data_IF_469655088597
#
_entry.id   IF_469655088597
#
_cell.length_a   1.000
_cell.length_b   1.000
_cell.length_c   1.000
_cell.angle_alpha   90.00
_cell.angle_beta   90.00
_cell.angle_gamma   90.00
#
_symmetry.space_group_name_H-M   'P 1'
#
loop_
_entity.id
_entity.type
_entity.pdbx_description
1 polymer ?
#
# COMPACT_ATOMS: atom_id res chain seq x y z
N UNK A 1 -14.68 -0.85 1.65
CA UNK A 1 -13.44 0.35 1.45
C UNK A 1 -11.86 -0.12 1.83
N UNK A 2 -10.70 0.29 1.33
CA UNK A 2 -9.62 0.27 1.71
C UNK A 2 -8.52 1.84 1.67
N UNK A 3 -7.96 1.58 3.10
CA UNK A 3 -7.60 2.54 2.41
C UNK A 3 -5.62 2.96 2.73
N UNK A 4 -4.99 3.99 2.15
CA UNK A 4 -3.67 3.53 1.79
C UNK A 4 -3.25 4.84 2.28
N UNK A 5 -1.98 4.70 2.96
CA UNK A 5 -1.10 5.97 3.05
C UNK A 5 0.09 5.86 2.51
N UNK A 6 0.92 6.86 1.53
CA UNK A 6 1.82 6.51 0.92
C UNK A 6 2.75 7.95 1.41
N UNK A 7 3.76 7.81 2.09
CA UNK A 7 4.28 8.88 3.07
C UNK A 7 5.56 9.27 2.38
N UNK A 8 6.33 10.03 1.85
CA UNK A 8 7.40 10.25 2.23
C UNK A 8 8.38 11.31 3.62
N UNK A 9 9.39 10.36 3.98
CA UNK A 9 9.90 10.80 5.34
C UNK A 9 11.49 10.66 4.28
N UNK A 10 11.85 11.91 4.50
CA UNK A 10 13.15 12.07 3.83
C UNK A 10 13.42 12.21 2.59
N UNK A 11 14.41 10.76 2.66
CA UNK A 11 14.44 9.94 1.11
C UNK A 11 13.80 8.87 1.16
N UNK A 12 12.74 8.53 1.98
CA UNK A 12 12.30 6.95 1.93
C UNK A 12 10.88 7.15 1.58
N UNK A 13 10.47 6.53 0.92
CA UNK A 13 8.31 6.33 0.44
C UNK A 13 8.08 4.91 1.45
N UNK A 14 7.14 5.38 2.27
CA UNK A 14 6.80 4.61 3.31
C UNK A 14 5.06 4.20 2.80
N UNK A 15 4.33 3.06 2.21
CA UNK A 15 3.39 2.60 2.52
C UNK A 15 2.75 2.01 3.66
N UNK A 16 1.87 2.55 3.80
CA UNK A 16 0.59 2.02 5.12
C UNK A 16 -0.39 1.39 4.55
N UNK A 17 -0.82 0.01 4.14
CA UNK A 17 -2.21 -0.19 4.67
C UNK A 17 -3.31 -0.02 5.63
N UNK A 18 -4.10 0.22 5.83
CA UNK A 18 -4.96 0.24 6.93
C UNK A 18 -6.49 0.30 6.55
N UNK A 19 -6.87 -1.73 6.62
CA UNK A 19 -7.42 -2.46 6.45
C UNK A 19 -8.72 -2.56 7.67
N UNK A 20 -10.06 -2.61 7.13
CA UNK A 20 -10.89 -3.03 8.03
C UNK A 20 -10.65 -4.27 8.54
N UNK A 21 -10.62 -5.23 9.87
CA UNK A 21 -10.26 -6.78 10.13
C UNK A 21 -11.47 -7.44 9.12
N UNK A 22 -12.47 -6.98 8.84
CA UNK A 22 -13.81 -7.85 8.04
C UNK A 22 -13.28 -7.92 6.77
N UNK A 23 -12.65 -6.94 6.57
CA UNK A 23 -11.97 -7.10 4.91
C UNK A 23 -10.68 -7.96 4.77
N UNK A 24 -10.01 -8.52 5.56
CA UNK A 24 -8.71 -8.92 6.46
C UNK A 24 -9.41 -11.00 5.76
N UNK A 25 -10.53 -10.97 6.80
CA UNK A 25 -10.96 -12.22 7.01
C UNK A 25 -11.65 -12.43 5.88
N UNK A 26 -12.55 -11.75 5.09
CA UNK A 26 -13.09 -12.22 3.80
C UNK A 26 -12.53 -12.37 2.82
N UNK A 27 -10.90 -12.12 2.66
CA UNK A 27 -10.33 -12.73 1.62
C UNK A 27 -8.61 -13.78 1.72
N UNK A 28 -8.84 -13.78 3.16
CA UNK A 28 -7.97 -14.54 3.99
C UNK A 28 -8.78 -15.66 4.38
N UNK A 29 -8.52 -17.26 3.81
CA UNK A 29 -9.31 -18.25 4.43
C UNK A 29 -9.41 -18.49 5.76
N UNK A 30 -10.62 -18.17 6.32
CA UNK A 30 -10.40 -18.33 7.49
C UNK A 30 -10.55 -19.85 8.39
N UNK A 31 -9.45 -19.92 8.78
CA UNK A 31 -9.54 -21.12 9.28
C UNK A 31 -10.09 -21.57 10.66
N UNK A 32 -11.49 -22.59 9.71
CA UNK A 32 -12.49 -22.85 10.74
C UNK A 32 -12.37 -23.67 11.54
N UNK A 33 -11.41 -23.91 12.31
CA UNK A 33 -10.85 -25.06 13.14
C UNK A 33 -10.27 -24.38 14.61
N UNK A 34 -10.88 -25.13 16.05
CA UNK A 34 -10.27 -24.81 17.02
C UNK A 34 -8.90 -24.71 17.51
N UNK A 35 -8.25 -23.63 18.17
CA UNK A 35 -7.23 -23.56 18.21
C UNK A 35 -5.85 -24.28 18.65
N UNK A 36 -5.67 -25.04 17.53
CA UNK A 36 -4.29 -25.71 17.70
C UNK A 36 -3.14 -24.17 17.70
N UNK A 37 -2.75 -23.93 19.06
CA UNK A 37 -1.63 -23.03 19.03
C UNK A 37 -2.11 -21.62 18.67
N UNK A 38 -2.34 -21.18 19.14
CA UNK A 38 -2.55 -19.35 18.47
C UNK A 38 -1.71 -18.14 17.94
N UNK A 39 -0.08 -18.85 17.70
CA UNK A 39 1.31 -18.04 17.48
C UNK A 39 1.54 -18.84 16.16
N UNK A 40 1.48 -19.74 15.76
CA UNK A 40 1.31 -20.09 14.40
C UNK A 40 0.13 -19.74 13.21
N UNK A 41 -0.84 -19.88 13.71
CA UNK A 41 -2.24 -19.22 13.17
C UNK A 41 -2.22 -17.92 13.04
N UNK A 42 -1.52 -17.47 13.55
CA UNK A 42 -1.19 -15.76 13.69
C UNK A 42 -0.29 -15.17 12.88
N UNK A 43 0.93 -16.00 12.72
CA UNK A 43 2.22 -15.61 11.58
C UNK A 43 1.53 -16.13 10.19
N UNK A 44 1.18 -17.12 9.59
CA UNK A 44 0.86 -17.11 8.41
C UNK A 44 -0.54 -16.42 8.13
N UNK A 45 -0.87 -15.80 8.90
CA UNK A 45 -2.05 -15.32 8.45
C UNK A 45 -1.48 -13.39 8.13
N UNK A 46 -0.69 -13.63 8.81
CA UNK A 46 0.18 -12.01 8.77
C UNK A 46 1.09 -12.40 7.46
N UNK A 47 1.71 -13.34 7.05
CA UNK A 47 2.47 -13.84 5.87
C UNK A 47 1.65 -13.71 4.58
N UNK A 48 0.59 -14.47 4.43
CA UNK A 48 -0.72 -14.43 3.63
C UNK A 48 -1.04 -12.94 3.35
N UNK A 49 -1.56 -12.13 4.35
CA UNK A 49 -1.93 -10.28 4.02
C UNK A 49 -0.68 -9.99 3.16
N UNK A 50 0.26 -9.92 3.68
CA UNK A 50 1.56 -9.31 3.37
C UNK A 50 2.18 -10.08 1.99
N UNK A 51 1.83 -11.60 1.38
CA UNK A 51 1.94 -11.68 0.02
C UNK A 51 1.03 -11.31 -0.84
N UNK A 52 -0.53 -11.19 0.13
CA UNK A 52 -1.29 -10.60 -0.92
C UNK A 52 -1.06 -9.24 -1.60
N UNK A 53 -0.54 -8.50 -0.16
CA UNK A 53 -0.21 -6.97 -0.64
C UNK A 53 0.24 -6.73 -1.48
N UNK A 54 1.61 -7.38 -1.32
CA UNK A 54 2.65 -7.22 -2.42
C UNK A 54 2.31 -7.36 -3.88
N UNK A 55 1.71 -8.70 -4.04
CA UNK A 55 1.16 -9.31 -5.32
C UNK A 55 -0.11 -8.55 -5.71
N UNK A 56 -0.61 -7.31 -4.99
CA UNK A 56 -1.43 -6.61 -5.88
C UNK A 56 -1.69 -5.29 -5.74
N UNK A 57 0.20 -4.32 -5.31
CA UNK A 57 0.49 -3.42 -4.88
C UNK A 57 1.40 -2.74 -6.01
N UNK A 58 1.34 -2.53 -7.13
CA UNK A 58 3.20 -2.24 -7.65
C UNK A 58 3.12 -0.50 -7.34
N UNK A 59 4.77 -0.16 -7.44
CA UNK A 59 4.84 1.12 -7.64
C UNK A 59 6.20 1.15 -9.00
N UNK A 60 5.85 1.99 -9.43
CA UNK A 60 7.06 2.33 -10.96
C UNK A 60 7.26 3.38 -10.67
N UNK A 61 8.44 3.89 -10.15
CA UNK A 61 9.25 5.11 -10.27
C UNK A 61 10.41 4.88 -11.67
N UNK A 62 10.02 6.36 -12.14
CA UNK A 62 10.95 6.62 -13.31
C UNK A 62 10.94 5.39 -14.16
N UNK A 63 9.83 4.36 -14.38
CA UNK A 63 9.59 3.21 -15.59
C UNK A 63 10.48 1.99 -14.99
N UNK A 64 10.82 2.30 -14.05
CA UNK A 64 11.72 0.94 -12.70
C UNK A 64 10.71 0.76 -11.75
N UNK A 65 10.23 -0.64 -11.57
CA UNK A 65 9.61 -1.40 -10.79
C UNK A 65 10.17 -1.16 -9.11
N UNK A 66 9.76 -0.72 -8.33
CA UNK A 66 10.18 -0.66 -7.07
C UNK A 66 9.39 -1.22 -6.26
N UNK A 67 10.21 -2.40 -5.50
CA UNK A 67 9.33 -3.19 -5.14
C UNK A 67 8.75 -2.92 -3.29
N UNK A 68 8.05 -3.51 -2.83
CA UNK A 68 7.81 -3.42 -1.51
C UNK A 68 8.10 -4.09 -0.55
N UNK A 69 9.37 -3.60 0.32
CA UNK A 69 9.58 -4.48 1.64
C UNK A 69 8.98 -4.23 2.67
N UNK A 70 8.43 -5.59 3.42
CA UNK A 70 8.20 -5.26 4.68
C UNK A 70 8.20 -4.62 5.58
N UNK A 71 7.95 -3.71 6.64
CA UNK A 71 8.80 -3.26 7.94
C UNK A 71 7.83 -3.51 9.05
N UNK A 72 6.26 -3.63 8.71
CA UNK A 72 6.00 -4.52 9.59
C UNK A 72 4.56 -4.54 9.74
N UNK A 73 3.99 -5.15 10.11
CA UNK A 73 2.37 -6.14 10.50
C UNK A 73 1.58 -6.04 11.83
N UNK A 74 0.65 -5.50 11.96
CA UNK A 74 -0.36 -5.91 12.81
C UNK A 74 -1.70 -5.78 12.81
N UNK A 75 -1.82 -6.90 13.25
CA UNK A 75 -3.34 -7.58 13.27
C UNK A 75 -3.98 -7.29 14.25
N UNK A 76 -4.75 -6.29 14.24
CA UNK A 76 -5.81 -5.69 15.33
C UNK A 76 -7.16 -6.52 15.44
N UNK A 77 -8.25 -6.04 16.22
CA UNK A 77 -9.27 -6.74 16.85
C UNK A 77 -10.10 -6.13 15.72
N UNK A 78 -10.17 -4.80 15.49
CA UNK A 78 -10.68 -3.74 14.37
C UNK A 78 -10.36 -3.64 13.24
N UNK A 79 -8.87 -3.21 13.26
CA UNK A 79 -8.14 -2.43 12.44
C UNK A 79 -7.10 -3.67 11.80
N UNK A 80 -6.93 -3.52 11.20
CA UNK A 80 -5.05 -4.17 10.57
C UNK A 80 -4.63 -3.40 9.87
N UNK A 81 -2.99 -3.19 9.98
CA UNK A 81 -2.13 -2.26 9.78
C UNK A 81 -1.29 -3.28 9.03
N UNK A 82 -0.97 -2.56 7.85
CA UNK A 82 0.61 -3.34 7.27
C UNK A 82 1.78 -2.03 6.57
N UNK A 83 2.58 -1.93 7.08
CA UNK A 83 3.45 -0.73 6.56
C UNK A 83 4.25 -1.24 5.90
N UNK A 84 4.98 -0.75 4.45
CA UNK A 84 5.89 -1.40 3.78
C UNK A 84 7.21 -0.09 3.91
N UNK A 85 8.43 -0.48 3.19
CA UNK A 85 9.31 0.39 2.63
C UNK A 85 9.42 0.25 1.32
N UNK A 86 9.06 1.15 0.56
CA UNK A 86 9.62 1.19 -0.85
C UNK A 86 11.07 1.21 -1.21
N UNK A 87 11.97 0.18 -1.71
CA UNK A 87 13.67 0.04 -1.91
C UNK A 87 13.17 0.49 -2.77
N UNK A 88 14.72 0.78 -3.40
CA UNK A 88 15.33 1.00 -4.15
C UNK A 88 14.84 2.30 -5.21
N UNK A 89 14.50 2.97 -4.37
CA UNK A 89 13.62 4.59 -4.97
C UNK A 89 14.99 5.76 -5.20
N UNK A 90 14.70 6.06 -6.71
CA UNK A 90 15.70 7.01 -7.19
C UNK A 90 15.97 8.16 -6.81
N UNK A 91 16.87 8.84 -6.23
CA UNK A 91 17.95 9.83 -6.33
C UNK A 91 17.05 11.08 -6.51
N UNK A 92 16.65 11.09 -7.94
CA UNK A 92 15.69 12.18 -8.17
C UNK A 92 14.55 11.12 -9.08
N UNK A 93 13.24 11.82 -8.45
CA UNK A 93 12.09 11.31 -8.80
C UNK A 93 11.21 12.03 -9.60
N UNK A 94 11.09 11.45 -10.47
CA UNK A 94 10.45 12.35 -11.56
C UNK A 94 8.77 12.07 -12.04
N UNK A 95 8.56 10.50 -12.18
CA UNK A 95 7.86 9.79 -11.50
C UNK A 95 6.99 9.02 -11.51
N UNK A 96 5.88 9.02 -10.67
CA UNK A 96 5.66 7.41 -9.75
C UNK A 96 4.18 7.20 -10.57
N UNK A 97 3.96 5.78 -10.95
CA UNK A 97 2.91 5.10 -11.20
C UNK A 97 2.23 4.47 -10.30
N UNK A 98 1.71 4.29 -9.60
CA UNK A 98 0.54 3.55 -8.79
C UNK A 98 -0.31 2.72 -8.74
N UNK A 99 -0.29 1.50 -8.67
CA UNK A 99 -1.41 0.74 -8.97
C UNK A 99 -1.69 0.10 -7.35
N UNK A 100 -2.86 0.06 -7.44
CA UNK A 100 -3.10 -0.89 -5.89
C UNK A 100 -4.30 -1.76 -6.62
N UNK A 101 -4.72 -2.53 -6.82
CA UNK A 101 -5.52 -3.61 -7.08
C UNK A 101 -5.62 -4.50 -6.01
N UNK A 102 -5.58 -4.38 -4.90
CA UNK A 102 -6.28 -4.64 -3.77
C UNK A 102 -7.51 -4.83 -3.25
N UNK A 103 -7.90 -5.65 -3.25
CA UNK A 103 -9.32 -6.10 -2.25
C UNK A 103 -10.25 -5.40 -4.13
N UNK A 104 -10.13 -5.33 -5.29
CA UNK A 104 -10.82 -4.96 -6.43
C UNK A 104 -11.89 -5.38 -6.55
N UNK A 105 -11.73 -6.68 -6.47
CA UNK A 105 -12.86 -8.05 -6.62
C UNK A 105 -14.25 -7.89 -5.95
N UNK A 106 -14.27 -6.80 -5.31
CA UNK A 106 -14.98 -6.56 -4.06
C UNK A 106 -16.13 -5.95 -4.64
N UNK A 107 -17.50 -6.17 -4.80
CA UNK A 107 -18.48 -4.98 -5.30
C UNK A 107 -18.45 -3.68 -4.98
N UNK A 108 -17.91 -2.45 -6.00
CA UNK A 108 -17.93 -1.29 -5.42
C UNK A 108 -16.74 -0.92 -4.41
N UNK A 109 -16.16 -1.22 -4.08
CA UNK A 109 -14.87 -1.39 -3.37
C UNK A 109 -13.97 -0.57 -3.99
N UNK A 110 -13.99 0.74 -2.98
CA UNK A 110 -12.84 2.10 -3.50
C UNK A 110 -11.45 1.51 -2.58
N UNK A 111 -10.26 2.30 -3.02
CA UNK A 111 -9.12 2.08 -2.26
C UNK A 111 -9.03 3.75 -2.21
N UNK A 112 -9.15 4.38 -1.34
CA UNK A 112 -8.60 5.67 -1.29
C UNK A 112 -7.28 5.59 -0.63
N UNK A 113 -6.28 6.77 -1.68
CA UNK A 113 -4.70 6.70 -1.52
C UNK A 113 -5.08 8.20 -0.98
N UNK A 114 -4.12 8.20 0.14
CA UNK A 114 -3.38 9.38 0.60
C UNK A 114 -1.84 9.67 0.26
N UNK A 115 -1.73 10.40 -0.58
CA UNK A 115 -0.38 10.57 -0.34
C UNK A 115 0.36 12.11 0.23
N UNK A 116 1.06 11.91 0.90
CA UNK A 116 2.20 13.51 1.54
C UNK A 116 4.00 13.00 1.38
N UNK A 117 4.17 14.20 0.19
CA UNK A 117 5.37 14.61 -0.10
C UNK A 117 5.88 15.22 1.07
N UNK A 118 7.01 15.26 0.93
CA UNK A 118 7.86 16.82 1.41
C UNK A 118 6.88 18.32 1.26
N UNK A 119 6.53 18.09 -0.30
CA UNK A 119 5.84 19.40 -0.90
C UNK A 119 4.65 19.52 -1.24
N UNK A 120 3.95 18.33 -1.19
CA UNK A 120 2.59 17.75 -1.25
C UNK A 120 1.74 17.04 -0.63
N UNK A 121 0.41 17.20 -0.58
CA UNK A 121 -0.77 16.27 0.36
C UNK A 121 -1.97 15.74 -1.06
N UNK A 122 -2.01 14.85 -1.26
CA UNK A 122 -3.01 14.60 -2.04
C UNK A 122 -3.51 13.17 -1.90
N UNK A 123 -5.20 13.70 -2.27
CA UNK A 123 -6.35 12.40 -1.98
C UNK A 123 -6.85 11.62 -3.40
N UNK A 124 -6.44 11.03 -3.74
CA UNK A 124 -6.80 9.80 -5.15
C UNK A 124 -7.47 8.63 -4.43
N UNK A 125 -8.50 8.43 -5.24
CA UNK A 125 -9.81 7.63 -5.40
C UNK A 125 -9.44 6.23 -6.47
N UNK A 126 -9.22 5.39 -6.15
CA UNK A 126 -8.40 3.95 -7.34
C UNK A 126 -9.99 3.25 -6.79
N UNK A 127 -10.30 2.80 -8.23
CA UNK A 127 -11.66 2.32 -8.69
C UNK A 127 -11.32 1.69 -9.79
N UNK A 128 -12.84 1.01 -10.31
CA UNK A 128 -12.17 0.60 -11.70
C UNK A 128 -12.36 1.54 -13.00
N UNK A 129 -13.02 3.23 -12.32
CA UNK A 129 -12.86 4.16 -13.23
C UNK A 129 -11.48 4.35 -13.81
N UNK A 130 -10.41 4.61 -12.55
CA UNK A 130 -8.96 4.26 -13.24
C UNK A 130 -8.26 3.55 -13.39
N UNK A 131 -8.57 2.22 -13.11
CA UNK A 131 -8.20 0.63 -13.22
C UNK A 131 -7.66 0.95 -12.46
N UNK A 132 -7.40 1.35 -10.92
CA UNK A 132 -7.36 0.85 -10.01
C UNK A 132 -5.68 1.83 -9.93
N UNK A 133 -5.58 2.66 -10.69
CA UNK A 133 -4.20 3.31 -10.95
C UNK A 133 -4.20 4.89 -10.75
N UNK A 134 -3.21 5.48 -10.46
CA UNK A 134 -3.01 6.54 -10.54
C UNK A 134 -1.18 6.79 -10.87
N UNK A 135 -1.32 8.31 -11.14
CA UNK A 135 -0.24 8.64 -12.29
C UNK A 135 0.33 10.07 -11.07
N UNK A 136 2.13 10.29 -10.51
CA UNK A 136 2.10 11.32 -10.35
C UNK A 136 3.16 11.98 -10.80
N UNK A 137 3.54 12.95 -11.25
CA UNK A 137 4.66 13.47 -12.04
C UNK A 137 5.28 15.24 -10.79
N UNK A 138 6.52 14.70 -10.61
CA UNK A 138 7.84 15.80 -9.74
C UNK A 138 7.90 16.58 -10.67
N UNK A 139 7.39 17.60 -10.54
CA UNK A 139 8.98 19.13 -11.42
C UNK A 139 10.12 19.38 -10.59
N UNK A 140 11.25 19.09 -11.07
CA UNK A 140 11.91 19.98 -10.73
C UNK A 140 11.83 20.62 -10.02
N UNK A 141 12.65 20.97 -8.90
CA UNK A 141 12.34 22.84 -8.08
C UNK A 141 13.44 23.26 -9.41
N UNK A 142 13.43 24.11 -10.02
CA UNK A 142 14.15 25.10 -10.55
C UNK A 142 14.40 25.92 -9.48
N UNK A 143 15.93 25.98 -9.00
CA UNK A 143 16.39 26.83 -8.53
C UNK A 143 17.03 27.90 -9.16
N UNK A 144 16.14 29.07 -9.14
CA UNK A 144 16.07 30.56 -9.43
C UNK A 144 17.94 31.35 -8.86
N UNK A 145 18.88 30.83 -9.12
CA UNK A 145 19.98 31.74 -8.72
C UNK A 145 19.85 33.13 -9.33
N UNK A 146 19.99 34.32 -8.70
CA UNK A 146 20.10 35.42 -8.08
C UNK A 146 20.94 35.51 -8.14
#
# INVERSE_FOLDING_TARGET
MSFFRLTQQDSTWHLTAILAQATVQSYLPSTNKPPLKAKPAKQLQEKQLVDYLQNNINFTMNGQLVPLKLNNVKLGHHETKVSFKLNAVPKQLESMDIVIKAFAHGKNHHNILLISSTSAKQKVILSSKNNYSSKLQFTPSTNTVK
#
